data_IF_543721548507
#
_entry.id   IF_543721548507
#
_cell.length_a   1.000
_cell.length_b   1.000
_cell.length_c   1.000
_cell.angle_alpha   90.00
_cell.angle_beta   90.00
_cell.angle_gamma   90.00
#
_symmetry.space_group_name_H-M   'P 1'
#
loop_
_entity.id
_entity.type
_entity.pdbx_description
1 polymer ?
#
# COMPACT_ATOMS: atom_id res chain seq x y z
N UNK A 1 47.35 -38.03 -0.50
CA UNK A 1 46.81 -37.38 0.89
C UNK A 1 47.21 -36.05 1.14
N UNK A 2 46.64 -34.58 1.41
CA UNK A 2 46.83 -33.23 1.42
C UNK A 2 46.57 -32.88 0.27
N UNK A 3 45.12 -32.22 -0.17
CA UNK A 3 44.52 -31.18 -1.04
C UNK A 3 44.30 -29.81 -0.02
N UNK A 4 45.17 -28.79 -1.04
CA UNK A 4 45.39 -27.42 -0.39
C UNK A 4 43.90 -26.96 -0.37
N UNK A 5 43.34 -26.49 0.88
CA UNK A 5 42.06 -25.56 1.17
C UNK A 5 42.24 -23.99 0.78
N UNK A 6 41.79 -23.72 -0.81
CA UNK A 6 42.18 -22.19 -0.99
C UNK A 6 40.66 -21.95 0.16
N UNK A 7 41.20 -20.40 0.71
CA UNK A 7 39.82 -19.50 1.09
C UNK A 7 38.93 -18.66 0.01
N UNK A 8 37.60 -18.77 0.23
CA UNK A 8 36.66 -18.15 -0.79
C UNK A 8 36.64 -16.70 -0.24
N UNK A 9 37.21 -16.07 -0.80
CA UNK A 9 37.27 -14.44 -0.58
C UNK A 9 35.98 -13.67 -0.63
N UNK A 10 35.27 -13.28 0.64
CA UNK A 10 34.13 -12.51 0.71
C UNK A 10 34.36 -11.48 -0.17
N UNK A 11 33.83 -11.37 -0.76
CA UNK A 11 33.10 -9.79 -1.63
C UNK A 11 32.32 -8.97 -0.95
N UNK A 12 32.71 -7.84 -0.54
CA UNK A 12 32.20 -6.61 -0.05
C UNK A 12 30.87 -6.56 -0.41
N UNK A 13 29.95 -6.51 0.81
CA UNK A 13 28.71 -5.90 0.59
C UNK A 13 28.76 -4.47 0.89
N UNK A 14 28.10 -4.02 -0.25
CA UNK A 14 28.00 -2.52 -1.10
C UNK A 14 27.16 -2.47 0.42
N UNK A 15 27.33 -1.33 1.35
CA UNK A 15 26.73 -0.48 2.07
C UNK A 15 25.28 0.22 1.80
N UNK A 16 24.26 0.03 2.08
CA UNK A 16 22.78 1.05 0.91
C UNK A 16 22.77 2.16 1.50
N UNK A 17 22.81 3.37 0.42
CA UNK A 17 23.07 4.41 0.59
C UNK A 17 22.19 5.19 1.53
N UNK A 18 22.61 5.97 2.51
CA UNK A 18 21.24 6.65 3.61
C UNK A 18 21.11 7.84 3.02
N UNK A 19 20.96 7.69 1.27
CA UNK A 19 19.45 8.43 1.01
C UNK A 19 18.35 8.74 1.12
N UNK A 20 17.21 7.47 1.35
CA UNK A 20 16.11 7.11 1.95
C UNK A 20 15.75 7.79 3.50
N UNK A 21 16.58 8.04 4.28
CA UNK A 21 16.22 8.46 5.45
C UNK A 21 16.19 10.57 4.91
N UNK A 22 16.89 10.72 4.70
CA UNK A 22 16.94 12.05 4.26
C UNK A 22 15.33 13.02 3.47
N UNK A 23 14.76 12.07 2.76
CA UNK A 23 14.00 13.06 2.32
C UNK A 23 12.61 12.74 3.05
N UNK A 24 12.49 11.68 3.83
CA UNK A 24 11.30 11.75 5.21
C UNK A 24 11.38 12.75 5.99
N UNK A 25 12.71 13.62 6.26
CA UNK A 25 12.78 14.74 7.26
C UNK A 25 12.23 15.82 6.23
N UNK A 26 12.47 16.15 5.16
CA UNK A 26 11.80 17.41 4.39
C UNK A 26 10.91 17.77 4.97
N UNK A 27 9.38 16.73 5.05
CA UNK A 27 8.28 16.95 4.69
C UNK A 27 7.70 17.32 6.59
N UNK A 28 8.79 17.17 7.30
CA UNK A 28 8.58 17.55 9.00
C UNK A 28 8.93 19.11 8.80
N UNK A 29 9.95 19.10 8.06
CA UNK A 29 10.78 20.19 8.36
C UNK A 29 9.95 21.56 7.44
N UNK A 30 9.28 21.35 5.89
CA UNK A 30 8.58 22.34 5.17
C UNK A 30 7.84 22.29 6.28
N UNK A 31 6.69 21.56 6.60
CA UNK A 31 5.80 22.54 7.70
C UNK A 31 6.02 23.15 8.77
N UNK A 32 7.32 22.99 9.24
CA UNK A 32 8.11 24.24 9.95
C UNK A 32 7.84 25.53 9.30
N UNK A 33 8.86 25.22 8.28
CA UNK A 33 9.22 26.59 7.49
C UNK A 33 8.33 27.78 6.98
N UNK A 34 6.96 27.05 6.97
CA UNK A 34 5.64 27.52 6.28
C UNK A 34 4.85 27.69 7.19
N UNK A 35 5.18 27.40 8.62
CA UNK A 35 4.72 28.05 9.90
C UNK A 35 5.32 29.13 10.57
N UNK A 36 6.34 29.29 10.26
CA UNK A 36 7.44 30.47 10.30
C UNK A 36 7.38 31.95 9.65
N UNK A 37 6.99 31.40 8.25
CA UNK A 37 6.93 32.57 7.48
C UNK A 37 5.87 33.14 7.28
N UNK A 38 4.81 33.05 7.92
CA UNK A 38 3.33 33.25 7.88
C UNK A 38 2.63 34.46 8.79
N UNK A 39 4.36 34.20 10.34
CA UNK A 39 3.62 35.43 11.45
C UNK A 39 4.20 37.08 11.30
N UNK A 40 4.24 37.56 10.05
CA UNK A 40 5.06 38.44 9.74
C UNK A 40 4.65 39.39 8.57
N UNK A 41 2.82 39.21 8.25
CA UNK A 41 2.51 40.02 6.95
C UNK A 41 1.54 40.17 7.60
N UNK A 42 1.59 42.30 7.31
CA UNK A 42 0.74 43.04 7.89
C UNK A 42 -0.73 42.77 7.12
N UNK A 43 -1.66 43.17 7.88
CA UNK A 43 -2.99 42.79 7.94
C UNK A 43 -3.90 43.73 7.10
N UNK A 44 -3.42 44.60 6.06
CA UNK A 44 -4.11 45.69 5.52
C UNK A 44 -3.58 45.48 3.38
N UNK A 45 -5.02 44.31 3.45
CA UNK A 45 -5.76 44.54 2.07
C UNK A 45 -6.48 43.29 1.48
N UNK A 46 -7.81 43.19 2.39
CA UNK A 46 -8.39 41.76 2.07
C UNK A 46 -9.07 41.94 0.08
N UNK A 47 -8.15 41.91 -0.67
CA UNK A 47 -8.27 41.33 -1.80
C UNK A 47 -8.35 39.89 -1.72
N UNK A 48 -9.36 39.43 -1.15
CA UNK A 48 -9.32 37.87 -1.48
C UNK A 48 -8.95 37.24 -2.67
N UNK A 49 -8.17 36.64 -2.58
CA UNK A 49 -7.92 36.07 -4.37
C UNK A 49 -9.18 34.89 -4.89
N UNK A 50 -9.02 34.96 -5.98
CA UNK A 50 -9.90 34.22 -6.64
C UNK A 50 -10.12 32.29 -6.05
N UNK A 51 -8.84 32.40 -6.17
CA UNK A 51 -8.77 30.99 -5.15
C UNK A 51 -9.34 30.79 -3.72
N UNK A 52 -9.94 31.80 -2.86
CA UNK A 52 -10.33 31.83 -1.97
C UNK A 52 -11.98 31.49 -1.87
N UNK A 53 -12.77 31.83 -2.70
CA UNK A 53 -13.84 31.80 -3.61
C UNK A 53 -14.10 29.94 -4.00
N UNK A 54 -13.50 29.56 -4.20
CA UNK A 54 -13.70 28.09 -4.31
C UNK A 54 -14.47 27.03 -3.27
N UNK A 55 -15.69 26.85 -3.46
CA UNK A 55 -15.96 25.74 -2.91
C UNK A 55 -15.61 24.44 -2.03
N UNK A 56 -15.74 24.24 -1.16
CA UNK A 56 -14.68 23.35 -0.04
C UNK A 56 -15.21 22.05 -0.87
N UNK A 57 -16.61 21.20 -1.39
CA UNK A 57 -16.46 20.18 -2.52
C UNK A 57 -15.59 20.42 -3.41
N UNK A 58 -15.19 21.37 -4.07
CA UNK A 58 -14.72 21.28 -5.25
C UNK A 58 -13.02 21.29 -4.83
N UNK A 59 -12.98 21.58 -4.32
CA UNK A 59 -11.13 21.55 -3.64
C UNK A 59 -11.14 20.01 -2.94
N UNK A 60 -11.97 19.63 -2.00
CA UNK A 60 -12.04 17.70 -2.00
C UNK A 60 -12.07 17.21 -3.05
N UNK A 61 -12.73 17.47 -4.35
CA UNK A 61 -12.94 17.01 -5.48
C UNK A 61 -11.03 17.20 -6.25
N UNK A 62 -10.48 18.18 -6.07
CA UNK A 62 -8.67 18.63 -6.49
C UNK A 62 -8.07 17.85 -5.99
N UNK A 63 -8.12 17.71 -4.67
CA UNK A 63 -7.49 16.54 -3.85
C UNK A 63 -7.43 15.32 -4.24
N UNK A 64 -8.89 14.64 -4.42
CA UNK A 64 -8.94 13.22 -4.83
C UNK A 64 -8.16 13.17 -6.23
N UNK A 65 -8.69 13.93 -6.90
CA UNK A 65 -7.86 13.88 -8.82
C UNK A 65 -6.54 13.82 -8.55
N UNK A 66 -6.03 14.68 -7.14
CA UNK A 66 -4.26 14.68 -7.36
C UNK A 66 -4.06 13.42 -6.54
N UNK A 67 -5.08 12.74 -5.77
CA UNK A 67 -4.38 11.63 -5.05
C UNK A 67 -4.54 10.17 -6.05
N UNK A 68 -5.48 10.28 -6.90
CA UNK A 68 -5.58 9.08 -7.71
C UNK A 68 -4.90 8.97 -9.13
N UNK A 69 -3.91 9.47 -9.30
CA UNK A 69 -3.00 9.49 -10.37
C UNK A 69 -1.97 8.54 -10.71
N UNK A 70 -1.74 7.43 -9.51
CA UNK A 70 -0.71 6.36 -9.78
C UNK A 70 -0.80 5.45 -9.58
N UNK A 71 -0.48 4.42 -9.72
CA UNK A 71 -0.50 2.77 -9.94
C UNK A 71 0.54 2.39 -9.59
N UNK A 72 1.64 2.93 -8.77
CA UNK A 72 2.72 2.31 -8.70
C UNK A 72 3.69 2.04 -7.39
N UNK A 73 3.64 1.80 -6.71
CA UNK A 73 4.13 1.17 -4.55
C UNK A 73 5.36 2.31 -4.82
N UNK A 74 6.01 3.61 -6.15
CA UNK A 74 6.78 4.69 -6.12
C UNK A 74 6.34 5.99 -5.27
N UNK A 75 7.12 6.55 -4.82
CA UNK A 75 6.85 7.73 -3.31
C UNK A 75 6.12 8.92 -3.92
N UNK A 76 5.57 9.00 -5.01
CA UNK A 76 5.22 10.46 -5.62
C UNK A 76 3.20 10.51 -5.24
N UNK A 77 3.24 9.47 -4.00
CA UNK A 77 1.55 9.90 -3.27
C UNK A 77 1.39 10.71 -3.23
N UNK A 78 2.05 12.14 -2.71
CA UNK A 78 1.43 13.17 -1.87
C UNK A 78 1.35 14.56 -2.53
N UNK A 79 0.75 14.37 -3.99
CA UNK A 79 0.85 15.70 -5.16
C UNK A 79 -0.46 16.51 -4.64
N UNK A 80 -1.72 15.91 -3.68
CA UNK A 80 -2.33 16.70 -2.74
C UNK A 80 -2.15 17.25 -1.55
N UNK A 81 -0.92 16.72 -1.03
CA UNK A 81 -0.02 17.92 0.41
C UNK A 81 0.09 19.01 -0.48
N UNK A 82 0.80 19.14 -1.55
CA UNK A 82 1.14 20.42 -2.17
C UNK A 82 0.39 21.26 -2.47
N UNK A 83 -1.15 20.72 -3.26
CA UNK A 83 -2.53 21.13 -3.25
C UNK A 83 -2.82 22.24 -1.87
N UNK A 84 -3.07 21.06 -0.40
CA UNK A 84 -3.07 21.48 0.54
C UNK A 84 -2.33 23.31 1.43
N UNK A 85 -1.18 22.80 0.46
CA UNK A 85 -0.69 24.47 1.09
C UNK A 85 -0.71 25.68 0.20
N UNK A 86 -1.68 25.42 -0.59
CA UNK A 86 -1.97 26.61 -1.45
C UNK A 86 -2.49 28.04 -0.80
N UNK A 87 -3.21 27.43 0.15
CA UNK A 87 -3.49 28.68 1.11
C UNK A 87 -4.40 28.08 2.39
N UNK A 88 -4.57 28.77 3.86
CA UNK A 88 -4.69 28.47 5.33
C UNK A 88 -6.48 28.03 4.85
N UNK A 89 -7.17 28.12 4.06
CA UNK A 89 -8.42 27.99 3.10
C UNK A 89 -8.41 26.16 3.31
N UNK A 90 -7.14 25.95 2.54
CA UNK A 90 -7.33 24.84 1.34
C UNK A 90 -6.86 23.47 2.46
N UNK A 91 -5.62 23.98 3.09
CA UNK A 91 -5.26 22.90 4.60
C UNK A 91 -6.06 22.58 4.97
N UNK A 92 -7.17 24.21 5.67
CA UNK A 92 -8.14 23.63 7.16
C UNK A 92 -9.27 22.51 5.69
N UNK A 93 -9.50 22.47 4.98
CA UNK A 93 -10.56 21.66 4.08
C UNK A 93 -9.68 20.16 3.67
N UNK A 94 -8.37 20.23 3.06
CA UNK A 94 -7.85 18.61 3.22
C UNK A 94 -7.83 18.32 4.64
N UNK A 95 -7.60 18.66 5.77
CA UNK A 95 -7.91 18.38 7.34
C UNK A 95 -8.90 17.66 7.68
N UNK A 96 -9.74 18.38 7.55
CA UNK A 96 -11.33 17.91 7.73
C UNK A 96 -11.27 16.64 6.90
N UNK A 97 -10.89 16.47 5.46
CA UNK A 97 -11.74 15.70 4.47
C UNK A 97 -11.12 14.83 4.80
N UNK A 98 -11.74 13.31 5.48
CA UNK A 98 -11.20 11.90 5.90
C UNK A 98 -11.13 10.92 4.94
N UNK A 99 -11.14 11.11 4.11
CA UNK A 99 -11.21 10.26 2.30
C UNK A 99 -9.34 10.99 2.18
N UNK A 100 -8.93 11.72 2.18
CA UNK A 100 -6.98 11.97 2.08
C UNK A 100 -6.61 11.16 2.89
N UNK A 101 -6.51 10.80 3.90
CA UNK A 101 -5.59 10.01 4.74
C UNK A 101 -6.36 8.63 4.72
N UNK A 102 -7.34 8.03 3.81
CA UNK A 102 -7.44 6.54 3.58
C UNK A 102 -6.72 5.43 3.51
N UNK A 103 -5.75 6.33 1.82
CA UNK A 103 -4.41 5.21 1.79
C UNK A 103 -3.19 5.49 2.34
N UNK A 104 -3.19 4.51 3.10
CA UNK A 104 -1.76 4.46 4.44
C UNK A 104 -0.81 3.24 3.35
N UNK A 105 0.71 3.88 3.34
CA UNK A 105 1.49 3.39 2.76
C UNK A 105 2.72 3.48 4.07
N UNK A 106 3.27 1.32 4.19
CA UNK A 106 3.67 1.64 5.33
C UNK A 106 5.42 1.71 5.27
N UNK A 107 5.49 2.55 3.74
CA UNK A 107 6.86 3.11 4.03
C UNK A 107 6.58 4.47 4.54
N UNK A 108 6.05 4.91 4.72
CA UNK A 108 5.97 6.42 5.30
C UNK A 108 6.47 6.16 6.83
N UNK A 109 6.43 5.22 7.37
CA UNK A 109 6.95 5.32 8.65
C UNK A 109 5.82 6.12 9.62
N UNK A 110 6.03 7.27 10.44
CA UNK A 110 5.83 7.64 10.94
C UNK A 110 4.69 8.63 10.57
N UNK A 111 4.98 9.00 9.07
CA UNK A 111 3.21 9.85 8.44
C UNK A 111 2.14 8.82 8.71
N UNK A 112 2.36 7.30 8.31
CA UNK A 112 1.57 6.73 7.86
C UNK A 112 0.72 6.19 9.30
N UNK A 113 1.15 6.42 10.79
CA UNK A 113 0.29 6.78 11.95
C UNK A 113 -0.74 8.17 11.90
N UNK A 114 -0.10 8.99 11.09
CA UNK A 114 -0.67 10.22 11.16
C UNK A 114 -2.28 9.84 9.98
N UNK A 115 -2.09 9.24 8.99
CA UNK A 115 -3.21 8.98 8.31
C UNK A 115 -4.51 7.96 8.54
N UNK A 116 -3.42 7.03 9.49
CA UNK A 116 -4.63 6.20 10.27
C UNK A 116 -5.22 6.91 11.34
N UNK A 117 -4.86 7.68 12.23
CA UNK A 117 -5.52 8.24 13.34
C UNK A 117 -6.50 9.38 12.50
N UNK A 118 -6.23 10.13 11.33
CA UNK A 118 -7.18 10.90 10.60
C UNK A 118 -7.70 10.38 9.52
N UNK A 119 -7.86 9.28 9.30
CA UNK A 119 -8.96 8.59 8.81
C UNK A 119 -10.38 7.86 9.39
N UNK A 120 -10.10 8.26 10.92
CA UNK A 120 -10.51 7.81 11.96
C UNK A 120 -11.36 6.30 11.91
N UNK A 121 -12.73 6.44 11.90
CA UNK A 121 -13.21 4.67 11.27
C UNK A 121 -13.48 4.79 9.57
N UNK A 122 -12.97 5.80 8.87
CA UNK A 122 -12.85 5.30 7.60
C UNK A 122 -12.64 3.99 7.10
N UNK A 123 -12.87 3.47 5.81
CA UNK A 123 -12.28 2.35 5.38
C UNK A 123 -11.08 2.48 4.85
N UNK A 124 -10.16 1.18 5.13
CA UNK A 124 -8.47 2.02 4.80
C UNK A 124 -8.12 1.38 3.63
N UNK A 125 -7.28 1.95 2.52
CA UNK A 125 -6.39 1.40 1.52
C UNK A 125 -5.12 1.09 2.05
N UNK A 126 -4.62 -0.32 2.43
CA UNK A 126 -3.49 -0.64 3.03
C UNK A 126 -2.53 -0.52 1.59
N UNK A 127 -1.63 -0.68 2.22
CA UNK A 127 -0.34 -0.54 0.94
C UNK A 127 1.00 -1.08 2.50
N UNK A 128 1.36 -2.12 1.50
CA UNK A 128 2.00 -2.77 2.84
C UNK A 128 3.33 -3.47 1.93
N UNK A 129 4.61 -2.95 2.71
CA UNK A 129 5.98 -3.32 1.86
C UNK A 129 6.56 -4.34 2.70
N UNK A 130 6.74 -5.67 2.52
CA UNK A 130 7.54 -6.94 3.61
C UNK A 130 8.57 -6.86 2.66
N UNK A 131 9.83 -6.58 3.37
CA UNK A 131 11.05 -6.83 2.58
C UNK A 131 12.40 -7.81 4.20
N UNK A 132 13.21 -8.33 3.16
CA UNK A 132 14.10 -8.55 4.25
C UNK A 132 15.03 -7.81 5.07
N UNK A 133 14.89 -6.54 4.60
CA UNK A 133 15.67 -5.64 5.00
C UNK A 133 15.10 -4.52 5.54
N UNK A 134 13.71 -4.65 5.35
CA UNK A 134 12.98 -3.50 6.06
C UNK A 134 13.31 -3.23 7.76
N UNK A 135 13.39 -1.53 8.08
CA UNK A 135 13.84 -1.07 9.08
C UNK A 135 12.87 -1.83 10.57
N UNK A 136 13.85 -1.41 11.71
CA UNK A 136 12.53 -0.72 12.34
C UNK A 136 11.22 -0.12 12.55
N UNK A 137 11.22 0.99 12.71
CA UNK A 137 10.76 1.54 12.41
C UNK A 137 9.43 1.34 11.30
N UNK A 138 9.72 1.00 9.82
CA UNK A 138 9.13 0.06 8.93
C UNK A 138 8.14 -1.03 9.67
N UNK A 139 9.08 -1.88 10.44
CA UNK A 139 8.20 -2.94 11.04
C UNK A 139 7.02 -2.16 12.14
N UNK A 140 7.53 -1.40 12.97
CA UNK A 140 6.63 -1.08 13.43
C UNK A 140 5.15 -0.70 13.21
N UNK A 141 5.48 0.31 11.87
CA UNK A 141 4.27 0.69 11.50
C UNK A 141 3.34 -0.34 10.22
N UNK A 142 4.27 -1.68 9.96
CA UNK A 142 2.94 -2.37 9.67
C UNK A 142 2.29 -2.98 10.57
N UNK A 143 2.87 -3.12 11.64
CA UNK A 143 2.39 -3.83 13.03
C UNK A 143 0.89 -3.16 13.44
N UNK A 144 1.44 -1.23 13.42
CA UNK A 144 0.39 -0.38 13.60
C UNK A 144 -0.61 -0.89 12.54
N UNK A 145 -0.54 -0.36 11.18
CA UNK A 145 -1.26 -0.70 9.83
C UNK A 145 -2.03 -2.27 10.43
N UNK A 146 -1.66 -2.92 10.65
CA UNK A 146 -1.82 -4.33 10.32
C UNK A 146 -3.18 -4.54 12.05
N UNK A 147 -3.09 -3.48 13.09
CA UNK A 147 -3.41 -3.58 14.10
C UNK A 147 -5.09 -2.76 13.36
N UNK A 148 -5.13 -1.86 12.32
CA UNK A 148 -6.31 -1.50 11.81
C UNK A 148 -6.75 -2.66 10.57
N UNK A 149 -6.40 -3.39 10.35
CA UNK A 149 -6.90 -4.36 9.04
C UNK A 149 -8.44 -4.59 9.54
N UNK A 150 -8.83 -5.18 10.27
CA UNK A 150 -10.50 -5.08 10.65
C UNK A 150 -11.08 -3.87 9.62
N UNK A 151 -10.57 -2.88 9.08
CA UNK A 151 -11.21 -1.66 8.71
C UNK A 151 -10.94 -1.36 7.14
N UNK A 152 -10.28 -2.56 6.66
CA UNK A 152 -9.36 -2.24 5.49
C UNK A 152 -9.65 -3.12 4.30
N UNK A 153 -10.45 -1.96 3.14
CA UNK A 153 -11.48 -2.50 2.37
C UNK A 153 -10.64 -2.75 0.98
N UNK A 154 -9.48 -2.02 1.12
CA UNK A 154 -8.40 -2.78 -0.30
C UNK A 154 -6.83 -2.93 0.15
N UNK A 155 -6.65 -3.73 0.08
CA UNK A 155 -5.42 -4.28 0.71
C UNK A 155 -4.46 -4.33 -0.49
N UNK A 156 -3.03 -4.08 -0.54
CA UNK A 156 -1.76 -4.40 -1.55
C UNK A 156 -0.61 -4.96 -0.99
N UNK A 157 -0.20 -5.66 -0.73
CA UNK A 157 0.69 -6.34 -0.19
C UNK A 157 2.12 -6.84 -1.49
N UNK A 158 2.97 -5.80 -1.08
CA UNK A 158 4.35 -6.26 -1.83
C UNK A 158 5.47 -7.51 -0.33
N UNK A 159 5.74 -8.31 -1.31
CA UNK A 159 6.35 -9.18 -0.38
C UNK A 159 7.66 -10.12 -1.09
N UNK A 160 8.90 -10.01 -0.40
CA UNK A 160 9.94 -10.78 -1.03
C UNK A 160 10.13 -12.20 -0.62
N UNK A 161 9.34 -12.42 0.87
CA UNK A 161 9.49 -13.86 1.16
C UNK A 161 8.03 -14.92 1.53
N UNK A 162 8.10 -16.01 1.84
CA UNK A 162 7.12 -16.62 2.48
C UNK A 162 7.08 -16.58 4.10
N UNK A 163 8.11 -16.31 4.57
CA UNK A 163 7.95 -15.94 5.97
C UNK A 163 7.14 -14.73 6.32
N UNK A 164 7.45 -13.63 5.39
CA UNK A 164 6.94 -12.47 5.64
C UNK A 164 5.11 -12.52 5.61
N UNK A 165 4.60 -12.83 4.15
CA UNK A 165 3.24 -13.52 4.17
C UNK A 165 2.69 -14.19 5.35
N UNK A 166 3.77 -14.87 5.56
CA UNK A 166 3.01 -15.82 6.62
C UNK A 166 2.86 -14.61 8.62
N UNK A 167 3.75 -14.32 8.12
CA UNK A 167 3.10 -13.42 9.17
C UNK A 167 1.95 -12.39 9.29
N UNK A 168 1.88 -11.74 8.46
CA UNK A 168 0.45 -11.39 7.80
C UNK A 168 -0.53 -12.07 8.33
N UNK A 169 -0.77 -13.23 7.43
CA UNK A 169 -1.51 -14.62 7.52
C UNK A 169 -2.02 -14.68 9.16
N UNK A 170 -1.16 -14.69 10.05
CA UNK A 170 -1.32 -14.38 11.62
C UNK A 170 -1.72 -13.85 12.51
N UNK A 171 -1.66 -12.21 11.49
CA UNK A 171 -2.54 -11.03 11.91
C UNK A 171 -4.34 -11.19 11.54
N UNK A 172 -4.10 -11.80 10.41
CA UNK A 172 -5.26 -11.81 9.76
C UNK A 172 -6.81 -12.60 10.65
N UNK A 173 -5.66 -13.99 11.13
CA UNK A 173 -6.39 -14.85 11.82
C UNK A 173 -6.47 -14.20 13.44
N UNK A 174 -5.79 -13.32 13.32
CA UNK A 174 -6.23 -12.98 15.35
C UNK A 174 -6.98 -11.70 14.90
N UNK A 175 -7.19 -10.96 14.22
CA UNK A 175 -7.75 -9.78 14.58
C UNK A 175 -9.27 -9.52 13.51
N UNK A 176 -9.15 -10.97 12.72
CA UNK A 176 -10.92 -10.59 12.41
C UNK A 176 -10.75 -9.20 10.95
N UNK A 177 -11.43 -9.75 10.10
CA UNK A 177 -11.74 -8.77 8.88
C UNK A 177 -13.76 -8.17 9.33
N UNK A 178 -13.96 -6.82 9.65
CA UNK A 178 -15.08 -6.81 10.10
C UNK A 178 -15.93 -5.68 8.44
N UNK A 179 -15.06 -5.05 7.87
CA UNK A 179 -15.51 -4.88 6.49
C UNK A 179 -15.05 -5.76 5.70
N UNK A 180 -16.02 -5.77 4.52
CA UNK A 180 -15.79 -6.53 3.35
C UNK A 180 -14.57 -6.09 2.74
N UNK A 181 -13.56 -7.20 2.48
CA UNK A 181 -12.20 -6.73 1.54
C UNK A 181 -12.65 -7.12 0.07
N UNK A 182 -12.84 -5.58 -0.34
CA UNK A 182 -12.89 -5.57 -1.82
C UNK A 182 -11.73 -6.24 -2.70
N UNK A 183 -10.97 -5.42 -2.26
CA UNK A 183 -9.37 -5.69 -3.61
C UNK A 183 -8.51 -6.03 -2.50
N UNK A 184 -7.82 -7.37 -2.94
CA UNK A 184 -6.47 -8.03 -3.06
C UNK A 184 -5.58 -7.84 -3.75
N UNK A 185 -4.56 -6.96 -3.67
CA UNK A 185 -3.33 -7.18 -5.03
C UNK A 185 -1.80 -7.90 -4.32
N UNK A 186 -0.95 -8.82 -4.40
CA UNK A 186 -0.18 -9.60 -3.50
C UNK A 186 0.74 -9.33 -5.33
N UNK A 187 1.96 -9.03 -4.66
CA UNK A 187 3.31 -8.85 -5.61
C UNK A 187 4.02 -9.61 -4.89
N UNK A 188 5.05 -10.43 -5.49
CA UNK A 188 6.26 -11.02 -5.26
C UNK A 188 7.59 -10.12 -6.19
N UNK A 189 8.64 -9.85 -5.59
CA UNK A 189 9.41 -9.07 -6.49
C UNK A 189 10.48 -9.84 -7.15
N UNK A 190 11.04 -11.04 -6.61
CA UNK A 190 12.18 -11.58 -6.55
C UNK A 190 11.97 -13.41 -6.99
N UNK A 191 10.79 -13.96 -6.86
CA UNK A 191 10.25 -15.22 -6.70
C UNK A 191 9.06 -15.94 -6.74
N UNK A 192 8.74 -17.03 -7.52
CA UNK A 192 7.15 -17.19 -7.10
C UNK A 192 7.14 -17.85 -5.95
N UNK A 193 6.00 -16.87 -5.19
CA UNK A 193 5.63 -16.71 -3.93
C UNK A 193 4.29 -18.19 -3.83
N UNK A 194 4.41 -19.03 -2.78
CA UNK A 194 3.39 -19.73 -2.53
C UNK A 194 2.51 -19.23 -1.35
N UNK A 195 1.22 -18.90 -2.32
CA UNK A 195 0.25 -18.09 -0.70
C UNK A 195 -0.12 -19.33 0.39
N UNK A 196 -0.08 -19.11 1.95
CA UNK A 196 -0.48 -19.83 2.76
C UNK A 196 -2.21 -19.93 2.85
N UNK A 197 -2.23 -21.54 2.73
CA UNK A 197 -3.75 -22.07 2.40
C UNK A 197 -4.98 -21.20 2.96
N UNK A 198 -4.39 -20.32 4.08
CA UNK A 198 -5.86 -19.87 5.01
C UNK A 198 -5.50 -18.42 5.31
N UNK A 199 -4.84 -17.70 4.52
CA UNK A 199 -4.17 -16.07 4.37
C UNK A 199 -5.66 -15.21 4.45
N UNK A 200 -6.51 -15.60 3.55
CA UNK A 200 -7.75 -14.63 2.93
C UNK A 200 -9.17 -15.43 3.40
N UNK A 201 -8.91 -16.68 4.11
CA UNK A 201 -10.49 -17.27 4.82
C UNK A 201 -11.34 -16.54 5.00
N UNK A 202 -10.81 -15.58 5.64
CA UNK A 202 -11.87 -14.53 6.31
C UNK A 202 -12.49 -13.49 5.00
N UNK A 203 -12.02 -13.40 4.32
CA UNK A 203 -12.56 -12.21 2.63
C UNK A 203 -13.33 -12.91 1.84
N UNK A 204 -13.93 -14.28 2.59
CA UNK A 204 -14.20 -15.26 1.85
C UNK A 204 -15.66 -14.46 1.27
N UNK A 205 -16.45 -14.39 -0.24
CA UNK A 205 -17.66 -13.73 -0.63
C UNK A 205 -17.35 -11.88 -0.86
N UNK A 206 -16.34 -11.20 -0.49
CA UNK A 206 -16.53 -10.05 -0.28
C UNK A 206 -15.32 -9.46 -1.71
N UNK A 207 -14.58 -10.48 -1.87
CA UNK A 207 -13.21 -9.94 -2.51
C UNK A 207 -13.77 -10.06 -4.49
N UNK A 208 -13.88 -8.98 -5.14
CA UNK A 208 -13.91 -8.48 -5.85
C UNK A 208 -13.13 -8.49 -7.11
N UNK A 209 -12.35 -7.96 -6.84
CA UNK A 209 -10.84 -7.38 -7.46
C UNK A 209 -9.63 -8.43 -6.74
N UNK A 210 -9.10 -9.03 -7.51
CA UNK A 210 -7.74 -9.93 -7.11
C UNK A 210 -6.91 -9.60 -8.05
N UNK A 211 -5.54 -9.10 -8.02
CA UNK A 211 -4.08 -8.88 -8.62
C UNK A 211 -3.09 -9.80 -8.15
N UNK A 212 -2.55 -10.96 -8.96
CA UNK A 212 -1.24 -11.30 -8.54
C UNK A 212 -0.30 -11.08 -9.36
N UNK A 213 0.84 -10.86 -8.64
CA UNK A 213 2.51 -10.71 -9.38
C UNK A 213 3.50 -11.76 -9.13
N UNK A 214 3.89 -12.49 -9.78
CA UNK A 214 4.65 -13.77 -9.58
C UNK A 214 4.03 -14.58 -7.99
N UNK A 215 2.83 -14.95 -8.26
CA UNK A 215 2.24 -15.41 -6.92
C UNK A 215 1.50 -16.84 -7.19
N UNK A 216 1.48 -17.75 -7.11
CA UNK A 216 0.55 -19.15 -6.73
C UNK A 216 -0.27 -18.98 -6.71
N UNK A 217 -1.75 -19.23 -7.21
CA UNK A 217 -2.59 -18.99 -6.23
C UNK A 217 -2.99 -20.16 -4.78
N UNK A 218 -3.35 -19.60 -4.28
CA UNK A 218 -3.90 -20.36 -2.89
C UNK A 218 -5.33 -21.50 -3.22
N UNK A 219 -4.76 -22.78 -3.01
CA UNK A 219 -5.99 -23.80 -3.05
C UNK A 219 -6.30 -24.25 -1.47
N UNK A 220 -7.64 -23.51 -1.56
CA UNK A 220 -8.35 -23.85 -2.03
C UNK A 220 -9.20 -22.51 -3.05
N UNK A 221 -10.15 -22.76 -3.59
CA UNK A 221 -10.92 -21.45 -4.45
C UNK A 221 -11.59 -20.78 -4.37
N UNK A 222 -12.35 -21.05 -2.67
CA UNK A 222 -13.67 -20.70 -2.12
C UNK A 222 -13.86 -19.08 -2.54
N UNK A 223 -12.62 -18.24 -2.18
CA UNK A 223 -12.63 -16.67 -2.19
C UNK A 223 -13.23 -16.42 -3.58
N UNK A 224 -12.61 -17.08 -4.50
CA UNK A 224 -12.70 -16.90 -5.82
C UNK A 224 -13.74 -16.87 -6.24
N UNK A 225 -15.28 -17.02 -5.59
CA UNK A 225 -16.55 -16.93 -6.36
C UNK A 225 -16.84 -15.65 -6.61
N UNK A 226 -16.93 -14.76 -5.83
CA UNK A 226 -16.80 -13.71 -5.65
C UNK A 226 -16.00 -12.44 -6.51
N UNK A 227 -15.17 -12.77 -7.33
CA UNK A 227 -14.25 -12.08 -7.95
C UNK A 227 -14.91 -12.13 -9.37
N UNK A 228 -14.56 -10.50 -9.65
CA UNK A 228 -15.45 -10.19 -10.96
C UNK A 228 -13.97 -9.57 -11.82
N UNK A 229 -12.79 -9.26 -11.17
CA UNK A 229 -11.85 -8.80 -11.70
C UNK A 229 -10.51 -9.89 -11.38
N UNK A 230 -10.02 -10.47 -12.38
CA UNK A 230 -8.81 -10.84 -12.15
C UNK A 230 -7.56 -10.66 -12.99
N UNK A 231 -6.79 -9.53 -12.47
CA UNK A 231 -5.08 -9.66 -12.96
C UNK A 231 -4.29 -10.85 -12.71
N UNK A 232 -3.80 -11.62 -13.38
CA UNK A 232 -2.07 -12.38 -12.92
C UNK A 232 -1.09 -11.97 -14.13
N UNK A 233 -0.18 -11.70 -13.22
CA UNK A 233 1.42 -11.39 -13.93
C UNK A 233 2.16 -12.10 -13.66
N UNK A 234 2.61 -12.97 -14.18
CA UNK A 234 4.01 -13.93 -14.09
C UNK A 234 4.92 -13.24 -15.15
N UNK A 235 6.75 -12.65 -14.40
CA UNK A 235 7.59 -12.59 -14.96
C UNK A 235 8.61 -13.91 -15.23
N UNK A 236 8.01 -15.09 -14.19
CA UNK A 236 8.81 -16.38 -14.26
C UNK A 236 7.93 -17.53 -14.36
N UNK A 237 7.60 -18.40 -15.25
CA UNK A 237 6.29 -19.44 -15.23
C UNK A 237 6.45 -20.22 -13.75
N UNK A 238 5.86 -20.11 -12.82
CA UNK A 238 6.18 -21.04 -11.66
C UNK A 238 6.07 -22.58 -12.42
N UNK A 239 7.03 -23.23 -11.76
CA UNK A 239 7.56 -24.79 -12.32
C UNK A 239 6.30 -25.70 -11.99
N UNK A 240 5.51 -25.20 -10.94
CA UNK A 240 4.62 -26.03 -10.40
C UNK A 240 3.03 -26.03 -11.38
N UNK A 241 2.67 -25.08 -11.90
CA UNK A 241 1.95 -24.31 -12.19
C UNK A 241 1.10 -25.10 -13.42
N UNK A 242 0.66 -26.30 -13.33
CA UNK A 242 -0.15 -27.25 -14.41
C UNK A 242 -1.33 -26.38 -15.19
N UNK A 243 -1.49 -26.44 -16.29
CA UNK A 243 -2.90 -25.80 -17.20
C UNK A 243 -4.01 -26.03 -16.76
N UNK A 244 -3.93 -27.86 -16.16
CA UNK A 244 -5.27 -27.74 -15.30
C UNK A 244 -5.64 -27.35 -14.02
N UNK A 245 -4.74 -27.02 -13.30
CA UNK A 245 -5.27 -27.00 -11.88
C UNK A 245 -5.39 -25.03 -12.04
N UNK A 246 -4.92 -24.67 -13.28
CA UNK A 246 -5.06 -22.77 -13.50
C UNK A 246 -6.82 -22.47 -14.40
N UNK A 247 -7.18 -24.32 -15.01
CA UNK A 247 -8.79 -23.84 -15.45
C UNK A 247 -9.43 -24.18 -14.15
N UNK A 248 -8.89 -25.59 -13.57
CA UNK A 248 -9.93 -25.28 -12.70
C UNK A 248 -9.98 -24.48 -11.69
N UNK A 249 -9.09 -23.51 -11.14
CA UNK A 249 -9.05 -22.33 -10.37
C UNK A 249 -10.05 -21.08 -11.24
N UNK A 250 -10.06 -21.10 -12.78
CA UNK A 250 -10.90 -20.32 -13.31
C UNK A 250 -12.28 -20.58 -13.48
N UNK A 251 -12.40 -21.74 -13.05
CA UNK A 251 -13.48 -22.31 -13.31
C UNK A 251 -14.44 -22.14 -12.13
N UNK A 252 -13.85 -22.00 -11.07
CA UNK A 252 -14.51 -21.50 -9.83
C UNK A 252 -14.68 -20.09 -9.85
N UNK A 253 -14.53 -19.34 -10.40
CA UNK A 253 -14.50 -17.47 -10.47
C UNK A 253 -15.39 -17.16 -11.68
N UNK A 254 -16.85 -18.10 -11.26
CA UNK A 254 -18.20 -17.46 -11.19
C UNK A 254 -18.86 -16.76 -12.10
N UNK A 255 -18.44 -15.00 -11.36
CA UNK A 255 -18.53 -13.95 -11.69
C UNK A 255 -17.71 -13.29 -12.38
N UNK A 256 -16.53 -13.91 -12.97
CA UNK A 256 -15.35 -12.94 -13.73
C UNK A 256 -15.95 -12.44 -14.91
N UNK A 257 -15.64 -10.63 -14.88
CA UNK A 257 -16.25 -10.28 -15.86
C UNK A 257 -14.64 -9.55 -16.67
N UNK A 258 -13.55 -9.82 -15.92
CA UNK A 258 -12.25 -9.39 -16.73
C UNK A 258 -11.36 -10.30 -16.24
N UNK A 259 -10.81 -10.66 -16.87
CA UNK A 259 -9.34 -11.62 -17.19
C UNK A 259 -7.93 -10.69 -17.71
N UNK A 260 -6.95 -10.57 -17.13
CA UNK A 260 -6.18 -9.68 -17.49
C UNK A 260 -4.90 -10.54 -17.17
N UNK A 261 -4.47 -11.27 -18.11
CA UNK A 261 -3.43 -12.48 -18.15
C UNK A 261 -2.37 -12.06 -18.97
N UNK A 262 -0.57 -11.72 -18.01
CA UNK A 262 0.55 -11.66 -18.51
C UNK A 262 1.57 -12.35 -18.82
N UNK A 263 2.30 -13.11 -18.87
CA UNK A 263 3.27 -14.08 -18.78
C UNK A 263 4.20 -13.98 -19.96
#
# INVERSE_FOLDING_TARGET
MNALLRPLKWKNRKNPQPEAELELDQFVESDRHFMYQDASRPLDSHTRSPIDSIPSEILEMIFLFTQTDMYSWEYEYRKWIYCAHVSRRWRRVSLSFKHLWTSVHTIWCHIAHTFIRRSGNAPLTLRIALRSDTSGLERQTVDLALMHIYRTRELHLHVEGVEELSQISSSFLQIGLQTPLEILDVRSGLLPLEFPPDIFNQARGSLLSLTVMNVCFPYPPAFLRSITRLHIIWYQRPGSLNLISFLDMLNCCTNLVKLEFCN
#
